data_IF_415180758992
#
_entry.id   IF_415180758992
#
_cell.length_a   1.000
_cell.length_b   1.000
_cell.length_c   1.000
_cell.angle_alpha   90.00
_cell.angle_beta   90.00
_cell.angle_gamma   90.00
#
_symmetry.space_group_name_H-M   'P 1'
#
loop_
_entity.id
_entity.type
_entity.pdbx_description
1 polymer ?
#
# COMPACT_ATOMS: atom_id res chain seq x y z
N UNK A 1 3.12 4.13 7.75
CA UNK A 1 2.91 2.36 7.79
C UNK A 1 2.32 1.92 8.88
N UNK A 2 3.23 2.07 9.99
CA UNK A 2 2.63 1.05 10.99
C UNK A 2 1.36 0.76 11.96
N UNK A 3 1.33 2.21 11.50
CA UNK A 3 -1.34 1.82 11.54
C UNK A 3 -1.31 1.23 11.19
N UNK A 4 -1.00 0.86 9.33
CA UNK A 4 -1.56 -0.27 8.98
C UNK A 4 -1.04 -1.37 8.89
N UNK A 5 0.03 -1.79 9.41
CA UNK A 5 0.63 -2.73 9.57
C UNK A 5 0.21 -3.15 10.83
N UNK A 6 -0.49 -2.28 11.92
CA UNK A 6 -1.08 -2.70 12.89
C UNK A 6 -2.50 -3.18 13.06
N UNK A 7 -2.93 -2.53 12.12
CA UNK A 7 -4.60 -2.87 11.82
C UNK A 7 -4.42 -4.35 10.68
N UNK A 8 -3.67 -4.83 10.23
CA UNK A 8 -3.57 -5.60 9.45
C UNK A 8 -3.50 -6.85 10.92
N UNK A 9 -3.04 -6.83 11.86
CA UNK A 9 -2.73 -7.66 12.75
C UNK A 9 -3.91 -8.33 13.37
N UNK A 10 -4.55 -6.88 13.58
CA UNK A 10 -5.58 -6.98 14.00
C UNK A 10 -7.01 -7.51 13.21
N UNK A 11 -6.94 -7.35 12.40
CA UNK A 11 -7.94 -7.86 11.31
C UNK A 11 -7.58 -9.34 10.83
N UNK A 12 -6.27 -9.43 11.25
CA UNK A 12 -5.95 -10.98 10.35
C UNK A 12 -6.11 -10.82 8.89
N UNK A 13 -5.53 -9.44 8.40
CA UNK A 13 -5.39 -9.34 6.87
C UNK A 13 -4.26 -8.44 6.45
N UNK A 14 -3.14 -9.21 7.03
CA UNK A 14 -1.87 -9.05 7.31
C UNK A 14 -1.25 -8.30 6.06
N UNK A 15 -0.09 -7.25 6.26
CA UNK A 15 0.60 -6.62 5.37
C UNK A 15 2.14 -6.90 5.86
N UNK A 16 2.95 -6.58 4.51
CA UNK A 16 4.42 -6.41 4.80
C UNK A 16 4.82 -5.26 4.20
N UNK A 17 5.59 -4.71 5.19
CA UNK A 17 6.07 -3.46 4.94
C UNK A 17 7.25 -3.37 3.79
N UNK A 18 7.77 -2.95 2.67
CA UNK A 18 8.47 -3.00 1.73
C UNK A 18 9.16 -1.53 1.36
N UNK A 19 10.44 -1.40 1.48
CA UNK A 19 11.07 -0.09 1.51
C UNK A 19 10.86 -0.11 -0.29
N UNK A 20 11.02 1.87 0.03
CA UNK A 20 11.48 2.57 -1.18
C UNK A 20 12.29 3.67 -1.05
N UNK A 21 13.64 2.76 -1.39
CA UNK A 21 14.98 3.53 -1.39
C UNK A 21 15.09 4.11 -2.89
N UNK A 22 15.83 4.98 -2.94
CA UNK A 22 16.13 5.78 -4.07
C UNK A 22 17.04 4.86 -4.95
N UNK A 23 17.40 4.23 -5.23
CA UNK A 23 18.36 2.67 -5.91
C UNK A 23 17.07 2.42 -6.68
N UNK A 24 15.96 2.22 -6.26
CA UNK A 24 14.36 2.10 -7.22
C UNK A 24 13.48 2.75 -8.11
N UNK A 25 14.23 4.03 -7.87
CA UNK A 25 14.21 5.25 -9.02
C UNK A 25 14.57 5.09 -9.95
N UNK A 26 15.78 4.72 -9.91
CA UNK A 26 16.60 4.81 -11.23
C UNK A 26 16.09 3.67 -12.00
N UNK A 27 15.08 3.02 -12.22
CA UNK A 27 14.21 1.99 -13.15
C UNK A 27 12.81 2.75 -13.63
N UNK A 28 12.65 3.91 -13.43
CA UNK A 28 11.60 5.04 -14.00
C UNK A 28 12.24 5.89 -14.93
N UNK A 29 13.72 6.46 -14.92
CA UNK A 29 13.67 7.04 -16.09
C UNK A 29 13.78 6.97 -17.41
N UNK A 30 13.49 8.21 -18.22
CA UNK A 30 12.90 7.94 -19.39
C UNK A 30 13.89 9.31 -19.98
N UNK A 31 14.44 8.49 -21.25
CA UNK A 31 15.47 9.21 -22.48
C UNK A 31 14.58 10.44 -23.16
N UNK A 32 13.11 10.17 -22.93
CA UNK A 32 12.24 11.28 -23.83
C UNK A 32 11.24 11.69 -23.17
N UNK A 33 10.81 10.84 -22.28
CA UNK A 33 9.98 11.63 -21.06
C UNK A 33 10.52 12.06 -19.72
N UNK A 34 9.34 12.86 -19.13
CA UNK A 34 9.61 13.24 -17.90
C UNK A 34 10.33 12.38 -16.41
N UNK A 35 9.10 10.82 -16.87
CA UNK A 35 9.27 9.87 -16.23
C UNK A 35 8.36 8.63 -16.97
N UNK A 36 8.97 7.73 -16.86
CA UNK A 36 8.55 6.59 -17.60
C UNK A 36 7.17 5.61 -16.44
N UNK A 37 6.32 5.38 -17.12
CA UNK A 37 5.46 4.77 -16.13
C UNK A 37 5.45 3.14 -15.20
N UNK A 38 6.43 2.80 -15.54
CA UNK A 38 6.83 1.60 -15.34
C UNK A 38 8.29 1.67 -15.47
N UNK A 39 8.90 0.58 -14.16
CA UNK A 39 10.24 -0.15 -14.35
C UNK A 39 10.32 -1.59 -15.07
N UNK A 40 11.17 -1.90 -14.98
CA UNK A 40 11.53 -3.27 -14.85
C UNK A 40 11.10 -4.51 -14.35
N UNK A 41 10.97 -5.51 -14.62
CA UNK A 41 10.47 -6.83 -13.81
C UNK A 41 10.94 -7.00 -12.79
N UNK A 42 12.30 -7.05 -12.07
CA UNK A 42 12.93 -6.79 -10.64
C UNK A 42 12.05 -5.93 -10.06
N UNK A 43 11.92 -6.02 -8.31
CA UNK A 43 11.19 -5.17 -7.55
C UNK A 43 9.70 -4.29 -8.53
N UNK A 44 9.72 -5.09 -9.26
CA UNK A 44 7.96 -4.35 -9.84
C UNK A 44 7.24 -3.35 -8.83
N UNK A 45 6.68 -4.37 -7.91
CA UNK A 45 5.94 -4.01 -7.06
C UNK A 45 6.50 -2.51 -6.13
N UNK A 46 7.77 -2.47 -5.73
CA UNK A 46 8.08 -1.65 -5.21
C UNK A 46 8.14 -0.50 -6.27
N UNK A 47 8.56 -0.75 -7.48
CA UNK A 47 8.82 0.61 -8.66
C UNK A 47 7.64 0.96 -8.82
N UNK A 48 6.36 0.60 -8.90
CA UNK A 48 5.35 0.59 -8.95
C UNK A 48 5.01 1.78 -7.95
N UNK A 49 5.20 1.37 -6.70
CA UNK A 49 5.11 2.46 -5.56
C UNK A 49 5.58 3.99 -5.55
N UNK A 50 7.41 3.57 -5.93
CA UNK A 50 8.21 4.67 -6.27
C UNK A 50 7.73 5.66 -7.78
N UNK A 51 6.68 5.04 -8.49
CA UNK A 51 5.95 5.94 -9.36
C UNK A 51 5.34 6.54 -8.61
N UNK A 52 4.38 5.91 -8.43
CA UNK A 52 2.93 6.71 -6.97
C UNK A 52 3.42 7.83 -6.19
N UNK A 53 4.59 7.37 -5.68
CA UNK A 53 4.96 8.48 -4.37
C UNK A 53 5.58 9.90 -5.01
N UNK A 54 5.74 9.92 -6.07
CA UNK A 54 6.10 11.60 -6.90
C UNK A 54 5.31 12.11 -7.16
N UNK A 55 4.07 11.97 -7.35
CA UNK A 55 2.51 12.11 -7.13
C UNK A 55 1.77 12.33 -5.73
N UNK A 56 2.55 12.07 -4.57
CA UNK A 56 1.97 11.89 -3.51
C UNK A 56 2.91 12.58 -2.22
N UNK A 57 3.74 13.07 -2.72
CA UNK A 57 4.88 13.58 -1.77
C UNK A 57 4.66 14.94 -0.82
N UNK A 58 3.58 15.59 -0.84
CA UNK A 58 2.73 16.67 -0.38
C UNK A 58 1.48 16.00 0.32
N UNK A 59 1.18 14.73 0.55
CA UNK A 59 0.50 14.27 1.47
C UNK A 59 1.08 13.21 2.94
N UNK A 60 0.63 12.90 3.52
CA UNK A 60 0.40 11.19 4.25
C UNK A 60 -0.28 10.47 2.99
N UNK A 61 0.22 9.44 3.06
CA UNK A 61 0.09 8.40 2.01
C UNK A 61 0.36 6.66 1.98
N UNK A 62 -0.05 6.19 1.42
CA UNK A 62 0.27 4.70 1.55
C UNK A 62 -0.35 4.14 0.27
N UNK A 63 0.85 3.25 -0.27
CA UNK A 63 0.74 1.82 -1.31
C UNK A 63 1.01 0.89 -0.97
N UNK A 64 -0.92 0.10 -1.45
CA UNK A 64 -0.54 -1.15 -0.93
C UNK A 64 -0.88 -2.27 -2.12
N UNK A 65 0.23 -3.07 -2.55
CA UNK A 65 0.26 -3.58 -3.72
C UNK A 65 -0.32 -4.86 -3.41
N UNK A 66 -1.78 -5.18 -4.53
CA UNK A 66 -2.78 -6.24 -3.87
C UNK A 66 -2.84 -7.40 -5.02
N UNK A 67 -1.68 -7.17 -6.23
CA UNK A 67 -2.05 -8.21 -7.29
C UNK A 67 -1.42 -9.94 -7.00
N UNK A 68 -0.95 -10.03 -5.39
CA UNK A 68 -0.47 -11.66 -4.83
C UNK A 68 -1.64 -11.99 -4.17
N UNK A 69 -2.57 -11.04 -3.63
CA UNK A 69 -3.56 -11.38 -2.35
C UNK A 69 -5.00 -10.97 -2.46
N UNK A 70 -5.38 -10.03 -3.74
CA UNK A 70 -6.70 -10.22 -3.81
C UNK A 70 -7.50 -11.25 -4.96
N UNK A 71 -6.80 -12.14 -5.34
CA UNK A 71 -7.52 -13.00 -6.22
C UNK A 71 -7.04 -14.29 -6.26
N UNK A 72 -7.71 -15.16 -5.92
CA UNK A 72 -7.56 -16.64 -6.09
C UNK A 72 -7.00 -17.09 -7.75
N UNK A 73 -6.62 -18.34 -8.09
CA UNK A 73 -6.38 -18.28 -9.76
C UNK A 73 -6.92 -20.06 -9.91
N UNK A 74 -7.35 -20.36 -10.75
CA UNK A 74 -7.55 -22.34 -10.55
C UNK A 74 -9.36 -22.35 -10.44
N UNK A 75 -9.58 -23.40 -9.80
CA UNK A 75 -11.27 -23.83 -9.93
C UNK A 75 -11.77 -22.55 -8.75
N UNK A 76 -11.17 -22.64 -8.20
CA UNK A 76 -12.08 -21.83 -6.93
C UNK A 76 -11.68 -20.23 -7.29
N UNK A 77 -11.72 -19.81 -8.42
CA UNK A 77 -10.72 -18.44 -9.13
C UNK A 77 -12.12 -17.29 -8.13
N UNK A 78 -11.85 -16.00 -7.88
CA UNK A 78 -12.35 -15.02 -7.49
C UNK A 78 -11.32 -14.10 -6.78
N UNK A 79 -12.24 -13.22 -6.14
CA UNK A 79 -11.73 -12.41 -5.19
C UNK A 79 -11.40 -12.83 -3.93
N UNK A 80 -10.86 -12.41 -3.11
CA UNK A 80 -10.29 -12.82 -1.78
C UNK A 80 -10.65 -11.94 -0.72
N UNK A 81 -11.72 -10.46 -1.08
CA UNK A 81 -11.89 -9.79 -0.32
C UNK A 81 -10.76 -8.56 0.09
N UNK A 82 -9.56 -8.91 0.00
CA UNK A 82 -8.51 -8.39 1.05
C UNK A 82 -8.06 -7.23 -0.20
N UNK A 83 -7.45 -6.19 0.70
CA UNK A 83 -7.21 -5.77 1.77
C UNK A 83 -8.46 -5.60 2.53
N UNK A 84 -9.80 -5.34 2.28
CA UNK A 84 -10.98 -4.64 3.11
C UNK A 84 -10.80 -4.84 4.77
N UNK A 85 -10.28 -6.64 4.67
CA UNK A 85 -10.49 -6.14 6.55
C UNK A 85 -9.52 -5.65 6.56
N UNK A 86 -8.21 -5.05 6.92
CA UNK A 86 -7.13 -4.07 6.81
C UNK A 86 -7.42 -2.60 6.81
N UNK A 87 -8.17 -2.15 5.78
CA UNK A 87 -8.88 -0.95 5.56
C UNK A 87 -9.77 -0.61 6.88
N UNK A 88 -10.57 -1.26 7.04
CA UNK A 88 -11.79 -1.07 7.68
C UNK A 88 -11.30 -1.23 9.07
N UNK A 89 -10.00 -2.24 9.59
CA UNK A 89 -9.59 -1.81 11.24
C UNK A 89 -8.78 -0.56 11.41
N UNK A 90 -8.12 -0.21 10.16
CA UNK A 90 -7.14 1.00 10.10
C UNK A 90 -8.85 2.23 10.21
N UNK A 91 -9.64 2.56 9.72
CA UNK A 91 -10.43 3.44 9.58
C UNK A 91 -11.62 3.17 11.37
N UNK A 92 -11.59 2.41 11.76
CA UNK A 92 -11.93 2.11 12.96
C UNK A 92 -10.81 2.84 14.45
N UNK A 93 -9.79 2.28 13.76
CA UNK A 93 -8.74 2.50 14.96
C UNK A 93 -8.42 4.11 14.77
N UNK A 94 -8.48 4.86 13.55
CA UNK A 94 -8.44 6.49 13.40
C UNK A 94 -9.47 6.95 14.17
N UNK A 95 -10.70 5.98 14.34
CA UNK A 95 -12.04 6.57 14.66
C UNK A 95 -12.05 6.82 16.36
N UNK A 96 -11.63 5.57 17.24
CA UNK A 96 -10.89 5.42 18.44
C UNK A 96 -10.11 6.21 18.76
N UNK A 97 -9.46 6.48 17.91
CA UNK A 97 -7.86 7.84 18.30
C UNK A 97 -8.60 9.15 18.36
N UNK A 98 -9.38 9.95 17.58
CA UNK A 98 -9.71 11.06 17.10
C UNK A 98 -10.73 10.75 18.61
N UNK A 99 -11.30 9.97 18.95
CA UNK A 99 -12.79 9.95 20.04
C UNK A 99 -11.72 10.54 21.12
N UNK A 100 -10.65 9.99 21.49
CA UNK A 100 -9.46 9.85 22.64
C UNK A 100 -9.11 11.87 22.50
N UNK A 101 -8.63 12.11 21.48
CA UNK A 101 -7.99 13.31 21.04
C UNK A 101 -9.42 14.25 21.53
N UNK A 102 -9.94 14.17 21.47
CA UNK A 102 -11.70 14.71 21.66
C UNK A 102 -11.85 15.02 23.16
N UNK A 103 -11.27 13.72 23.93
CA UNK A 103 -11.88 14.08 25.37
C UNK A 103 -13.43 13.18 25.39
N UNK A 104 -13.65 12.42 23.98
CA UNK A 104 -14.77 11.74 24.50
C UNK A 104 -14.31 10.52 25.02
N UNK A 105 -14.76 9.96 26.06
CA UNK A 105 -14.53 8.36 26.64
C UNK A 105 -14.95 7.73 26.03
#
# INVERSE_FOLDING_TARGET
ALDLLDAGETAWDRAWHLPLWDEYQEQLDSNFADLANIGGRPAGTITAACFLSRFADHFPWAHLDIAGTAWHSGKQKGATGRPVGLLTQYLLDREADAQVENGDA
#
